data_IF_463150718905
#
_entry.id   IF_463150718905
#
_cell.length_a   1.000
_cell.length_b   1.000
_cell.length_c   1.000
_cell.angle_alpha   90.00
_cell.angle_beta   90.00
_cell.angle_gamma   90.00
#
_symmetry.space_group_name_H-M   'P 1'
#
loop_
_entity.id
_entity.type
_entity.pdbx_description
1 polymer ?
#
# COMPACT_ATOMS: atom_id res chain seq x y z
N UNK A 1 42.15 29.18 -0.53
CA UNK A 1 41.66 28.82 0.83
C UNK A 1 39.87 28.10 0.88
N UNK A 2 39.88 28.18 -0.50
CA UNK A 2 38.03 27.91 -0.80
C UNK A 2 37.88 26.18 -0.88
N UNK A 3 38.44 25.52 -1.22
CA UNK A 3 38.22 24.17 -1.41
C UNK A 3 37.62 23.25 -0.14
N UNK A 4 38.28 23.81 1.02
CA UNK A 4 38.36 23.12 2.53
C UNK A 4 36.70 23.09 2.73
N UNK A 5 36.27 24.48 2.70
CA UNK A 5 34.63 24.81 2.98
C UNK A 5 33.64 23.59 2.05
N UNK A 6 33.86 23.27 0.73
CA UNK A 6 33.33 22.88 -0.07
C UNK A 6 32.95 21.11 0.32
N UNK A 7 34.29 20.39 0.86
CA UNK A 7 34.54 19.05 1.59
C UNK A 7 33.50 19.15 2.70
N UNK A 8 33.52 19.93 3.44
CA UNK A 8 33.04 19.78 4.72
C UNK A 8 31.47 19.84 4.31
N UNK A 9 30.81 20.95 3.93
CA UNK A 9 29.68 20.71 3.79
C UNK A 9 28.55 19.38 2.68
N UNK A 10 29.63 19.29 1.59
CA UNK A 10 29.48 17.48 1.38
C UNK A 10 29.47 16.43 2.35
N UNK A 11 29.74 16.48 3.22
CA UNK A 11 30.26 15.28 4.55
C UNK A 11 29.07 15.71 4.83
N UNK A 12 28.26 16.86 5.53
CA UNK A 12 27.30 17.28 5.95
C UNK A 12 25.77 16.47 5.68
N UNK A 13 25.79 16.15 4.33
CA UNK A 13 24.38 15.94 3.69
C UNK A 13 24.48 14.44 3.87
N UNK A 14 25.76 13.50 3.96
CA UNK A 14 26.00 12.05 3.51
C UNK A 14 25.59 11.54 4.97
N UNK A 15 25.42 11.70 6.23
CA UNK A 15 25.23 11.70 7.49
C UNK A 15 23.63 11.44 7.71
N UNK A 16 23.07 12.51 7.41
CA UNK A 16 21.35 13.11 7.54
C UNK A 16 20.71 12.04 7.01
N UNK A 17 20.44 11.05 5.87
CA UNK A 17 20.00 10.19 5.05
C UNK A 17 20.41 9.11 6.40
N UNK A 18 20.72 8.91 7.30
CA UNK A 18 20.75 7.53 8.17
C UNK A 18 19.57 6.82 8.72
N UNK A 19 18.24 7.83 8.85
CA UNK A 19 16.70 7.26 8.97
C UNK A 19 16.48 6.39 8.03
N UNK A 20 16.97 5.21 8.20
CA UNK A 20 16.68 3.97 7.38
C UNK A 20 16.27 2.93 8.21
N UNK A 21 14.73 2.88 9.08
CA UNK A 21 14.22 1.84 8.96
C UNK A 21 14.03 1.44 10.62
N UNK A 22 13.37 2.01 11.83
CA UNK A 22 12.85 1.24 12.60
C UNK A 22 11.60 0.15 12.43
N UNK A 23 11.95 -0.78 11.70
CA UNK A 23 10.70 -1.11 10.84
C UNK A 23 11.09 -2.68 11.44
N UNK A 24 10.36 -2.56 12.49
CA UNK A 24 10.03 -4.11 13.65
C UNK A 24 9.26 -4.99 12.22
N UNK A 25 9.99 -5.87 11.66
CA UNK A 25 8.97 -6.33 11.07
C UNK A 25 7.89 -7.58 11.14
N UNK A 26 7.09 -6.50 11.61
CA UNK A 26 5.86 -6.85 11.82
C UNK A 26 5.13 -7.67 10.35
N UNK A 27 4.73 -9.00 10.55
CA UNK A 27 4.76 -9.92 9.72
C UNK A 27 2.92 -9.62 9.24
N UNK A 28 2.58 -8.82 9.76
CA UNK A 28 0.94 -8.12 9.71
C UNK A 28 1.10 -6.97 8.61
N UNK A 29 -0.22 -6.92 7.79
CA UNK A 29 0.36 -6.34 6.78
C UNK A 29 0.12 -4.77 6.74
N UNK A 30 0.98 -4.47 5.55
CA UNK A 30 1.37 -2.87 6.06
C UNK A 30 0.27 -1.95 5.22
N UNK A 31 -0.04 -0.35 6.40
CA UNK A 31 -0.65 0.77 5.87
C UNK A 31 -0.91 0.88 4.31
N UNK A 32 0.55 0.32 3.92
CA UNK A 32 1.19 0.80 2.41
C UNK A 32 0.00 0.10 1.40
N UNK A 33 -0.16 -1.23 1.77
CA UNK A 33 -0.85 -2.22 1.19
C UNK A 33 -2.24 -1.40 0.93
N UNK A 34 -3.08 -1.20 2.19
CA UNK A 34 -4.40 -1.15 2.23
C UNK A 34 -4.12 0.40 1.24
N UNK A 35 -3.57 1.41 1.31
CA UNK A 35 -3.48 2.40 0.46
C UNK A 35 -3.19 2.31 -0.83
N UNK A 36 -2.64 1.08 -1.41
CA UNK A 36 -2.54 0.93 -2.56
C UNK A 36 -3.50 0.32 -3.91
N UNK A 37 -4.19 -0.79 -2.69
CA UNK A 37 -5.37 -1.50 -3.14
C UNK A 37 -6.61 -0.85 -3.28
N UNK A 38 -6.94 0.29 -2.42
CA UNK A 38 -7.60 1.30 -1.99
C UNK A 38 -7.49 2.00 -3.29
N UNK A 39 -6.36 2.31 -3.86
CA UNK A 39 -6.07 3.66 -4.99
C UNK A 39 -6.48 2.81 -6.34
N UNK A 40 -5.69 1.56 -6.41
CA UNK A 40 -5.82 0.84 -7.62
C UNK A 40 -7.12 -0.05 -8.06
N UNK A 41 -7.91 -0.40 -6.66
CA UNK A 41 -9.10 -0.99 -6.85
C UNK A 41 -10.49 0.02 -6.58
N UNK A 42 -10.19 1.18 -6.22
CA UNK A 42 -11.35 2.10 -6.13
C UNK A 42 -12.31 1.60 -6.42
N UNK A 43 -12.33 1.96 -7.55
CA UNK A 43 -13.56 2.32 -8.71
C UNK A 43 -14.36 0.88 -8.20
N UNK A 44 -13.84 -0.80 -7.69
CA UNK A 44 -14.19 -2.47 -7.83
C UNK A 44 -14.78 -2.36 -6.26
N UNK A 45 -14.12 -1.72 -5.56
CA UNK A 45 -14.34 -1.63 -4.44
C UNK A 45 -15.74 -0.37 -3.64
N UNK A 46 -16.26 0.44 -4.29
CA UNK A 46 -17.12 0.67 -4.01
C UNK A 46 -18.58 -0.01 -3.26
N UNK A 47 -19.54 0.44 -2.75
CA UNK A 47 -20.60 0.06 -2.33
C UNK A 47 -21.71 -0.07 -3.43
N UNK A 48 -21.46 0.24 -4.39
CA UNK A 48 -22.01 -0.17 -6.09
C UNK A 48 -22.87 -1.67 -6.06
N UNK A 49 -23.70 -1.35 -6.78
CA UNK A 49 -24.10 -2.70 -6.52
C UNK A 49 -23.30 -3.65 -8.07
N UNK A 50 -22.13 -3.15 -8.46
CA UNK A 50 -21.78 -3.30 -9.85
C UNK A 50 -20.97 -4.36 -9.77
N UNK A 51 -21.01 -5.44 -10.54
CA UNK A 51 -19.86 -6.76 -10.48
C UNK A 51 -18.28 -6.18 -10.34
N UNK A 52 -18.03 -6.78 -9.86
CA UNK A 52 -16.45 -7.48 -9.56
C UNK A 52 -16.20 -7.51 -11.05
N UNK A 53 -15.61 -6.90 -11.89
CA UNK A 53 -14.99 -6.72 -13.33
C UNK A 53 -13.65 -6.74 -13.16
N UNK A 54 -12.53 -7.70 -13.33
CA UNK A 54 -11.52 -7.18 -12.66
C UNK A 54 -10.59 -8.37 -14.09
N UNK A 55 -9.74 -7.19 -14.50
CA UNK A 55 -8.56 -7.72 -15.61
C UNK A 55 -7.50 -8.48 -14.66
N UNK A 56 -7.22 -9.76 -14.48
CA UNK A 56 -5.57 -10.47 -14.38
C UNK A 56 -4.27 -9.38 -14.53
N UNK A 57 -4.43 -8.87 -15.78
CA UNK A 57 -3.20 -7.81 -15.80
C UNK A 57 -3.51 -6.45 -15.21
N UNK A 58 -4.97 -6.27 -15.03
CA UNK A 58 -4.59 -4.59 -14.38
C UNK A 58 -3.54 -4.62 -12.72
N UNK A 59 -3.58 -3.49 -12.98
CA UNK A 59 -3.06 -2.50 -11.67
C UNK A 59 -3.72 -2.62 -10.10
N UNK A 60 -4.97 -2.99 -10.56
CA UNK A 60 -5.49 -3.99 -9.00
C UNK A 60 -5.03 -5.22 -9.02
N UNK A 61 -4.96 -6.33 -9.66
CA UNK A 61 -4.62 -7.56 -9.45
C UNK A 61 -3.04 -7.44 -9.05
N UNK A 62 -2.33 -6.64 -9.40
CA UNK A 62 -1.05 -6.28 -9.22
C UNK A 62 -0.49 -5.83 -8.15
N UNK A 63 -1.63 -5.47 -7.59
CA UNK A 63 -1.61 -4.88 -6.55
C UNK A 63 -1.86 -5.47 -5.06
N UNK A 64 -3.15 -6.87 -5.37
CA UNK A 64 -3.38 -7.71 -4.75
C UNK A 64 -2.44 -8.70 -4.66
N UNK A 65 -1.75 -9.18 -5.76
CA UNK A 65 -0.63 -10.11 -5.64
C UNK A 65 0.24 -9.77 -4.93
N UNK A 66 0.55 -8.17 -4.49
CA UNK A 66 1.61 -7.68 -3.93
C UNK A 66 1.31 -7.84 -2.68
N UNK A 67 0.36 -8.22 -1.98
CA UNK A 67 -0.22 -8.29 -1.34
C UNK A 67 0.15 -10.17 -0.36
N UNK A 68 1.12 -9.82 0.66
CA UNK A 68 1.15 -11.33 1.12
C UNK A 68 0.75 -12.84 1.44
N UNK A 69 0.57 -13.33 0.65
CA UNK A 69 -0.27 -14.39 0.58
C UNK A 69 -1.75 -13.97 -0.14
N UNK A 70 -1.78 -12.70 -0.84
CA UNK A 70 -2.84 -12.63 -0.97
C UNK A 70 -4.15 -12.05 -0.17
N UNK A 71 -3.59 -12.18 0.86
CA UNK A 71 -4.55 -11.88 2.33
C UNK A 71 -5.39 -10.52 2.39
N UNK A 72 -6.64 -10.99 1.82
CA UNK A 72 -7.78 -9.41 1.40
C UNK A 72 -7.81 -9.31 2.92
N UNK A 73 -8.34 -10.14 3.52
CA UNK A 73 -9.20 -9.97 4.81
C UNK A 73 -8.46 -9.07 5.90
N UNK A 74 -7.06 -9.23 6.00
CA UNK A 74 -6.14 -8.00 6.39
C UNK A 74 -6.46 -6.93 6.15
N UNK A 75 -6.66 -6.51 4.80
CA UNK A 75 -6.70 -5.46 3.92
C UNK A 75 -7.88 -4.75 4.53
N UNK A 76 -9.24 -5.71 4.73
CA UNK A 76 -10.73 -5.15 4.72
C UNK A 76 -10.48 -4.97 6.81
N UNK A 77 -9.84 -5.60 7.40
CA UNK A 77 -9.52 -5.34 8.89
C UNK A 77 -9.23 -3.66 9.04
N UNK A 78 -7.99 -2.77 8.32
CA UNK A 78 -7.66 -2.21 8.37
C UNK A 78 -8.01 -0.85 7.81
N UNK A 79 -9.43 -1.34 7.51
CA UNK A 79 -9.86 -0.10 6.98
C UNK A 79 -10.30 1.09 8.54
N UNK A 80 -9.82 2.20 8.12
CA UNK A 80 -11.21 2.92 8.55
C UNK A 80 -12.37 3.07 8.97
N UNK A 81 -13.07 3.62 10.07
CA UNK A 81 -14.30 4.15 10.15
C UNK A 81 -14.77 5.04 8.61
N UNK A 82 -14.21 5.72 8.11
CA UNK A 82 -14.26 6.50 7.04
C UNK A 82 -14.36 5.65 5.60
N UNK A 83 -13.08 4.68 5.91
CA UNK A 83 -12.85 4.06 4.26
C UNK A 83 -14.08 3.03 4.48
N UNK A 84 -14.53 2.21 5.57
CA UNK A 84 -15.44 1.44 5.09
C UNK A 84 -16.88 2.06 5.37
N UNK A 85 -17.00 3.34 5.19
CA UNK A 85 -18.49 3.80 4.63
C UNK A 85 -18.38 4.43 2.97
N UNK A 86 -17.12 4.29 2.49
CA UNK A 86 -16.77 4.66 0.82
C UNK A 86 -16.41 3.35 0.21
N UNK A 87 -16.11 2.04 0.98
CA UNK A 87 -15.68 0.99 0.44
C UNK A 87 -16.31 -0.46 1.30
N UNK A 88 -16.61 -1.77 0.13
CA UNK A 88 -16.92 -2.71 0.97
C UNK A 88 -16.00 -3.67 1.13
N UNK A 89 -15.80 -4.15 2.29
CA UNK A 89 -14.69 -5.51 2.90
C UNK A 89 -15.28 -7.05 2.38
N UNK A 90 -16.73 -6.68 1.79
CA UNK A 90 -17.13 -8.21 1.15
C UNK A 90 -16.25 -8.04 -0.06
N UNK A 91 -16.44 -6.62 -0.95
CA UNK A 91 -16.01 -6.72 -2.05
C UNK A 91 -14.40 -6.79 -2.49
N UNK A 92 -13.13 -6.43 -1.09
CA UNK A 92 -11.87 -6.28 -1.01
C UNK A 92 -11.41 -7.87 -0.78
N UNK A 93 -12.43 -8.47 0.03
CA UNK A 93 -11.58 -9.75 0.28
C UNK A 93 -12.59 -10.71 -1.02
N UNK A 94 -13.49 -10.13 -1.95
CA UNK A 94 -13.54 -11.35 -3.22
C UNK A 94 -12.24 -10.77 -4.05
N UNK A 95 -11.26 -9.50 -3.84
CA UNK A 95 -10.76 -9.33 -4.92
C UNK A 95 -9.34 -10.94 -4.83
N UNK A 96 -9.51 -11.75 -3.80
CA UNK A 96 -8.49 -12.40 -3.38
C UNK A 96 -8.50 -14.09 -4.55
N UNK A 97 -9.23 -14.38 -4.91
CA UNK A 97 -9.68 -15.48 -5.69
C UNK A 97 -9.73 -14.79 -7.33
N UNK A 98 -10.07 -13.46 -7.26
CA UNK A 98 -10.23 -12.72 -9.04
C UNK A 98 -9.00 -12.79 -9.17
N UNK A 99 -8.05 -12.66 -8.40
CA UNK A 99 -6.57 -11.54 -9.30
C UNK A 99 -5.21 -12.37 -9.51
#
# INVERSE_FOLDING_TARGET
MSWKVAILVMLVFAVGVSVQVTGVKNIGCRNSEKQRILHDCARLLRHDDLPIIVGRDSLCCWAVRAVPHKNMTYIAELLTNAEKKLYSADKIQRLEPLC
#
